data_IF_494599472470
#
_entry.id   IF_494599472470
#
_cell.length_a   1.000
_cell.length_b   1.000
_cell.length_c   1.000
_cell.angle_alpha   90.00
_cell.angle_beta   90.00
_cell.angle_gamma   90.00
#
_symmetry.space_group_name_H-M   'P 1'
#
loop_
_entity.id
_entity.type
_entity.pdbx_description
1 polymer ?
#
# COMPACT_ATOMS: atom_id res chain seq x y z
N UNK A 1 19.17 7.62 15.32
CA UNK A 1 18.75 9.15 14.52
C UNK A 1 19.20 10.02 15.49
N UNK A 2 20.79 10.55 14.73
CA UNK A 2 21.09 11.61 16.06
C UNK A 2 20.06 13.30 15.56
N UNK A 3 19.47 13.73 16.82
CA UNK A 3 18.56 14.57 16.39
C UNK A 3 19.61 16.06 16.15
N UNK A 4 19.90 16.73 15.07
CA UNK A 4 20.39 17.71 15.15
C UNK A 4 19.82 19.29 15.47
N UNK A 5 20.08 19.50 16.79
CA UNK A 5 19.63 21.11 17.06
C UNK A 5 20.38 21.92 16.20
N UNK A 6 19.25 23.27 16.14
CA UNK A 6 19.21 24.16 15.08
C UNK A 6 18.50 25.20 15.67
N UNK A 7 19.01 26.64 15.13
CA UNK A 7 18.39 27.85 15.71
C UNK A 7 17.29 27.91 15.81
N UNK A 8 16.34 28.60 16.76
CA UNK A 8 14.95 28.99 16.78
C UNK A 8 14.14 27.66 17.66
N UNK A 9 15.23 26.23 17.63
CA UNK A 9 14.64 25.40 18.56
C UNK A 9 14.19 26.10 20.47
N UNK A 10 13.40 25.47 20.46
CA UNK A 10 12.98 25.68 21.99
C UNK A 10 13.32 24.99 22.93
N UNK A 11 13.69 25.90 24.33
CA UNK A 11 14.24 25.26 25.26
C UNK A 11 13.53 25.51 26.45
N UNK A 12 13.15 24.70 27.21
CA UNK A 12 12.56 25.12 28.93
C UNK A 12 13.05 24.47 29.91
N UNK A 13 13.72 25.68 30.97
CA UNK A 13 14.60 25.28 31.53
C UNK A 13 13.68 25.74 33.16
N UNK A 14 14.04 24.76 33.93
CA UNK A 14 13.36 25.15 35.03
C UNK A 14 14.30 26.10 36.05
N UNK A 15 13.80 27.13 36.42
CA UNK A 15 14.69 28.11 37.84
C UNK A 15 14.30 28.02 38.84
N UNK A 16 15.01 27.70 40.05
CA UNK A 16 14.92 27.31 41.20
C UNK A 16 14.54 28.93 41.58
N UNK A 17 12.98 28.46 42.84
CA UNK A 17 12.58 29.88 43.03
C UNK A 17 11.32 30.68 41.84
N UNK A 18 11.75 30.59 40.63
CA UNK A 18 11.19 30.79 39.79
C UNK A 18 10.49 30.41 38.11
N UNK A 19 10.67 29.36 38.62
CA UNK A 19 9.46 28.12 38.09
C UNK A 19 10.15 27.82 36.47
N UNK A 20 9.76 27.73 35.49
CA UNK A 20 9.48 27.25 34.00
C UNK A 20 10.20 28.55 33.19
N UNK A 21 11.18 28.85 32.64
CA UNK A 21 11.07 29.91 31.17
C UNK A 21 11.65 28.99 30.36
N UNK A 22 10.77 29.69 29.34
CA UNK A 22 11.09 29.06 27.87
C UNK A 22 12.05 29.86 27.20
N UNK A 23 13.15 29.50 26.91
CA UNK A 23 13.91 29.37 26.16
C UNK A 23 14.47 29.79 24.53
N UNK A 24 15.21 30.31 23.43
CA UNK A 24 15.40 30.28 22.42
C UNK A 24 16.72 29.56 21.61
N UNK A 25 16.96 28.95 21.53
CA UNK A 25 18.83 29.01 20.70
C UNK A 25 18.47 30.03 19.86
N UNK A 26 19.85 30.95 19.90
CA UNK A 26 19.99 31.67 19.08
C UNK A 26 21.35 31.41 17.95
N UNK A 27 22.41 31.42 18.48
CA UNK A 27 24.06 31.37 17.51
C UNK A 27 24.62 30.30 18.29
N UNK A 28 25.33 29.45 17.59
CA UNK A 28 26.82 29.02 18.31
C UNK A 28 27.60 30.10 18.78
N UNK A 29 28.86 30.00 20.13
CA UNK A 29 29.60 30.89 20.23
C UNK A 29 30.57 30.04 20.67
N UNK A 30 31.87 30.08 20.55
CA UNK A 30 33.11 29.32 21.58
C UNK A 30 32.88 30.23 22.86
N UNK A 31 32.85 29.37 23.84
CA UNK A 31 32.75 29.82 25.21
C UNK A 31 34.00 29.03 26.26
N UNK A 32 33.93 29.30 27.61
CA UNK A 32 34.49 28.67 28.20
C UNK A 32 33.69 27.88 29.05
N UNK A 33 33.96 26.40 28.66
CA UNK A 33 33.11 25.39 29.02
C UNK A 33 32.67 25.26 30.85
N UNK A 34 31.26 25.33 30.65
CA UNK A 34 30.38 25.41 31.70
C UNK A 34 30.43 23.75 32.75
N UNK A 35 30.74 22.74 32.08
CA UNK A 35 30.99 22.07 32.14
C UNK A 35 32.47 21.32 32.34
N UNK A 36 33.17 21.86 32.05
CA UNK A 36 34.72 21.52 31.99
C UNK A 36 35.53 22.66 31.96
N UNK A 37 35.88 22.90 33.80
CA UNK A 37 37.05 24.36 33.34
C UNK A 37 38.41 24.11 32.88
N UNK A 38 38.14 25.33 31.96
CA UNK A 38 39.63 26.07 31.42
C UNK A 38 39.25 25.27 30.02
N UNK A 39 38.44 24.45 29.31
CA UNK A 39 38.72 24.38 28.19
C UNK A 39 37.30 25.43 27.29
N UNK A 40 37.72 25.58 26.03
CA UNK A 40 36.78 26.48 25.40
C UNK A 40 36.18 25.73 24.70
N UNK A 41 34.58 25.71 24.18
CA UNK A 41 33.55 25.12 23.82
C UNK A 41 32.84 25.72 23.11
N UNK A 42 32.30 24.76 21.62
CA UNK A 42 31.55 25.80 21.43
C UNK A 42 29.95 25.07 21.91
N UNK A 43 29.37 26.47 22.33
CA UNK A 43 27.71 26.20 22.98
C UNK A 43 27.05 27.53 22.35
N UNK A 44 25.43 26.91 22.68
CA UNK A 44 24.75 27.55 22.12
C UNK A 44 23.94 28.95 23.03
N UNK A 45 24.18 29.96 22.31
CA UNK A 45 23.54 31.26 23.31
C UNK A 45 21.82 31.02 23.15
N UNK A 46 21.15 30.67 24.57
CA UNK A 46 19.84 30.95 24.93
C UNK A 46 19.72 31.82 24.95
N UNK A 47 18.64 32.76 24.46
CA UNK A 47 17.91 33.59 25.24
C UNK A 47 16.19 33.72 25.55
N UNK A 48 15.90 33.92 26.33
CA UNK A 48 15.09 33.64 27.73
C UNK A 48 14.21 35.42 27.41
N UNK A 49 12.82 34.97 27.53
CA UNK A 49 11.80 35.98 27.50
C UNK A 49 12.12 37.30 27.83
N UNK A 50 12.64 37.25 29.70
CA UNK A 50 12.90 37.92 30.27
C UNK A 50 14.38 39.10 29.70
N UNK A 51 15.07 38.83 28.90
CA UNK A 51 16.11 39.36 28.18
C UNK A 51 17.56 38.65 28.91
N UNK A 52 17.12 37.86 29.88
CA UNK A 52 18.35 36.73 30.43
C UNK A 52 18.92 35.66 28.94
N UNK A 53 20.36 36.07 29.00
CA UNK A 53 20.79 34.99 28.46
C UNK A 53 22.13 34.22 28.77
N UNK A 54 21.96 32.55 28.38
CA UNK A 54 23.20 31.85 28.85
C UNK A 54 23.05 30.88 27.86
N UNK A 55 24.41 30.78 28.46
CA UNK A 55 25.26 29.86 27.25
C UNK A 55 25.39 28.60 27.45
N UNK A 56 24.79 27.36 26.54
CA UNK A 56 24.34 26.00 27.08
C UNK A 56 25.13 25.02 26.22
N UNK A 57 26.23 24.37 26.32
CA UNK A 57 26.99 23.17 25.75
C UNK A 57 25.86 22.17 25.02
N UNK A 58 25.73 21.73 24.15
CA UNK A 58 24.57 20.86 23.15
C UNK A 58 24.99 19.94 24.45
N UNK A 59 25.75 19.28 24.87
CA UNK A 59 25.67 17.94 25.79
C UNK A 59 24.88 18.46 26.71
N UNK A 60 24.90 19.36 27.10
CA UNK A 60 24.05 20.30 28.53
C UNK A 60 22.73 20.18 28.25
N UNK A 61 22.40 20.47 26.82
CA UNK A 61 20.86 20.63 26.20
C UNK A 61 20.39 19.18 26.25
N UNK A 62 21.24 18.06 25.64
CA UNK A 62 20.52 17.00 25.77
C UNK A 62 21.07 16.28 27.29
N UNK A 63 21.60 16.10 27.69
CA UNK A 63 21.62 15.34 28.77
C UNK A 63 21.28 16.51 30.76
N UNK A 64 20.87 17.86 30.61
CA UNK A 64 19.56 18.25 31.57
C UNK A 64 20.99 18.22 32.76
N UNK A 65 22.23 18.00 32.46
CA UNK A 65 23.02 18.15 33.75
C UNK A 65 23.02 19.17 34.60
N UNK A 66 23.16 20.77 34.00
CA UNK A 66 23.14 21.40 34.69
C UNK A 66 21.77 22.30 36.21
N UNK A 67 21.43 21.64 36.66
CA UNK A 67 21.03 21.61 38.07
C UNK A 67 20.01 22.75 38.56
N UNK A 68 18.79 22.55 39.33
CA UNK A 68 18.72 21.71 40.17
C UNK A 68 17.38 21.08 40.27
N UNK A 69 16.43 21.99 39.28
CA UNK A 69 14.94 20.86 39.59
C UNK A 69 13.75 20.95 38.24
N UNK A 70 14.78 20.31 37.48
CA UNK A 70 13.95 20.45 36.05
C UNK A 70 12.97 19.10 35.87
N UNK A 71 11.70 18.60 35.59
CA UNK A 71 10.45 17.94 35.39
C UNK A 71 11.43 16.64 35.20
N UNK A 72 10.92 15.29 35.48
CA UNK A 72 11.50 14.27 35.72
C UNK A 72 11.08 13.71 34.34
N UNK A 73 11.86 13.15 33.22
CA UNK A 73 11.17 11.66 32.39
C UNK A 73 11.27 10.52 33.39
N UNK A 74 10.23 9.68 33.37
CA UNK A 74 10.40 8.66 33.74
C UNK A 74 11.18 7.72 34.45
N UNK A 75 11.93 8.05 34.48
CA UNK A 75 13.73 7.64 35.01
C UNK A 75 13.81 8.75 36.05
N UNK A 76 13.80 9.60 36.14
CA UNK A 76 14.06 10.62 37.49
C UNK A 76 15.34 11.53 37.07
N UNK A 77 15.70 11.75 35.88
CA UNK A 77 16.56 12.93 35.59
C UNK A 77 16.31 14.14 34.59
N UNK A 78 16.55 15.12 34.77
CA UNK A 78 16.10 16.58 34.31
C UNK A 78 16.21 16.20 32.68
N UNK A 79 15.05 17.64 32.42
CA UNK A 79 15.42 17.51 30.84
C UNK A 79 14.81 18.67 30.06
N UNK A 80 16.09 19.56 29.29
CA UNK A 80 15.77 20.80 29.19
C UNK A 80 14.97 21.09 27.85
N UNK A 81 14.84 20.29 26.75
CA UNK A 81 14.67 20.39 25.42
C UNK A 81 13.22 19.75 25.37
N UNK A 82 12.45 20.87 25.03
CA UNK A 82 10.74 20.36 24.82
C UNK A 82 10.82 19.36 23.53
N UNK A 83 10.59 18.45 23.53
CA UNK A 83 10.56 17.41 22.44
C UNK A 83 9.10 18.01 21.22
N UNK A 84 8.21 18.01 22.15
CA UNK A 84 6.57 18.59 21.89
C UNK A 84 6.78 19.61 20.22
N UNK A 85 7.81 20.60 20.17
CA UNK A 85 8.14 21.47 18.68
C UNK A 85 8.87 20.91 17.87
N UNK A 86 9.57 19.94 17.70
CA UNK A 86 10.19 19.26 17.04
C UNK A 86 9.95 18.76 15.70
N UNK A 87 10.55 18.91 14.89
CA UNK A 87 9.85 18.79 13.18
C UNK A 87 9.69 17.05 12.81
N UNK A 88 10.55 16.58 13.56
CA UNK A 88 10.78 14.78 13.81
C UNK A 88 9.95 14.54 14.57
N UNK A 89 9.60 14.83 16.02
CA UNK A 89 8.18 14.61 16.27
C UNK A 89 7.06 14.82 15.75
N UNK A 90 6.70 15.99 15.11
CA UNK A 90 5.62 16.35 14.57
C UNK A 90 5.53 15.25 13.94
N UNK A 91 6.40 14.93 13.07
CA UNK A 91 6.18 13.89 11.42
C UNK A 91 5.79 12.70 12.19
N UNK A 92 6.06 11.88 13.12
CA UNK A 92 5.72 10.75 13.77
C UNK A 92 4.09 10.91 14.27
N UNK A 93 3.75 12.18 14.78
CA UNK A 93 2.18 12.57 15.42
C UNK A 93 1.56 12.08 14.51
N UNK A 94 1.80 13.10 13.15
CA UNK A 94 1.21 13.22 12.14
C UNK A 94 0.67 11.31 11.69
N UNK A 95 1.83 11.21 11.09
CA UNK A 95 1.68 9.41 10.85
C UNK A 95 1.35 8.40 11.61
N UNK A 96 1.10 8.74 13.25
CA UNK A 96 0.26 8.52 13.93
C UNK A 96 -1.26 8.51 14.19
N UNK A 97 -1.74 9.65 13.96
CA UNK A 97 -2.85 10.37 13.82
C UNK A 97 -3.58 9.76 12.46
N UNK A 98 -2.75 9.54 11.06
CA UNK A 98 -3.34 9.01 10.39
C UNK A 98 -3.87 7.32 10.21
N UNK A 99 -2.84 6.67 11.24
CA UNK A 99 -2.90 5.31 11.57
C UNK A 99 -3.78 5.42 12.40
N UNK A 100 -4.47 5.86 13.50
CA UNK A 100 -5.73 6.05 14.16
C UNK A 100 -6.43 6.27 13.54
N UNK A 101 -6.89 7.54 13.16
CA UNK A 101 -8.28 7.76 12.35
C UNK A 101 -8.51 6.82 11.50
N UNK A 102 -7.70 5.91 10.26
CA UNK A 102 -8.03 4.75 9.96
C UNK A 102 -8.19 3.39 10.98
N UNK A 103 -7.48 3.34 12.31
CA UNK A 103 -8.37 2.14 13.14
C UNK A 103 -9.74 2.81 13.72
N UNK A 104 -9.79 4.05 13.57
CA UNK A 104 -11.69 4.39 14.27
C UNK A 104 -12.53 4.60 13.31
N UNK A 105 -12.13 4.81 11.73
CA UNK A 105 -12.85 4.57 10.88
C UNK A 105 -13.42 3.25 10.51
N UNK A 106 -12.43 2.33 11.10
CA UNK A 106 -12.63 0.91 11.03
C UNK A 106 -13.58 0.45 12.19
N UNK A 107 -13.47 1.13 13.20
CA UNK A 107 -14.30 0.83 14.45
C UNK A 107 -15.93 1.61 14.35
N UNK A 108 -15.76 2.87 14.15
CA UNK A 108 -17.00 3.47 13.31
C UNK A 108 -17.61 2.80 12.02
N UNK A 109 -17.16 2.18 11.47
CA UNK A 109 -17.60 1.78 9.62
C UNK A 109 -17.74 2.65 9.02
N UNK A 110 -16.97 3.88 8.68
CA UNK A 110 -16.21 4.57 8.06
C UNK A 110 -15.18 4.51 7.32
N UNK A 111 -14.83 3.64 7.24
CA UNK A 111 -13.49 3.18 6.30
C UNK A 111 -14.00 2.66 5.07
N UNK A 112 -13.04 2.93 3.73
CA UNK A 112 -13.74 2.91 2.62
C UNK A 112 -13.82 1.19 2.49
N UNK A 113 -15.19 1.17 1.69
CA UNK A 113 -15.41 -0.21 1.31
C UNK A 113 -14.58 -1.63 1.51
N UNK A 114 -15.33 -2.43 2.49
CA UNK A 114 -14.36 -3.62 2.47
C UNK A 114 -14.51 -4.16 1.18
N UNK A 115 -12.71 -4.77 0.83
CA UNK A 115 -12.88 -5.11 -0.52
C UNK A 115 -13.72 -6.51 -0.93
N UNK A 116 -14.65 -6.29 -1.72
CA UNK A 116 -15.54 -6.52 -2.14
C UNK A 116 -15.61 -7.82 -3.34
N UNK A 117 -15.25 -8.76 -2.91
CA UNK A 117 -15.24 -10.13 -3.94
C UNK A 117 -16.38 -10.45 -5.02
N UNK A 118 -17.32 -9.52 -4.50
CA UNK A 118 -18.51 -9.61 -5.27
C UNK A 118 -18.35 -9.46 -6.68
N UNK A 119 -17.20 -8.70 -7.46
CA UNK A 119 -16.99 -8.69 -8.83
C UNK A 119 -16.78 -9.87 -9.31
N UNK A 120 -15.44 -10.73 -8.29
CA UNK A 120 -14.69 -12.19 -8.61
C UNK A 120 -16.13 -12.82 -9.12
N UNK A 121 -16.40 -13.11 -7.87
CA UNK A 121 -17.75 -14.13 -8.15
C UNK A 121 -18.75 -13.62 -8.99
N UNK A 122 -19.11 -12.46 -9.42
CA UNK A 122 -20.02 -12.21 -11.08
C UNK A 122 -19.16 -13.06 -11.52
N UNK A 123 -18.17 -12.90 -12.29
CA UNK A 123 -17.27 -13.38 -13.00
C UNK A 123 -16.91 -14.91 -13.07
N UNK A 124 -16.74 -15.86 -11.96
CA UNK A 124 -16.71 -16.72 -11.79
C UNK A 124 -18.13 -17.43 -11.76
N UNK A 125 -19.42 -16.74 -11.09
CA UNK A 125 -20.74 -17.09 -11.80
C UNK A 125 -21.19 -17.11 -13.46
N UNK A 126 -20.74 -16.35 -14.20
CA UNK A 126 -21.25 -16.16 -15.71
C UNK A 126 -19.68 -17.24 -16.32
N UNK A 127 -19.09 -17.16 -15.71
CA UNK A 127 -17.78 -18.42 -16.50
C UNK A 127 -18.37 -19.20 -16.83
N UNK A 128 -18.91 -20.48 -15.73
CA UNK A 128 -19.53 -21.23 -15.89
C UNK A 128 -20.70 -22.09 -16.82
N UNK A 129 -20.87 -20.55 -17.55
CA UNK A 129 -21.03 -21.21 -19.25
C UNK A 129 -20.47 -21.44 -20.32
N UNK A 130 -19.33 -21.56 -19.87
CA UNK A 130 -18.63 -22.53 -20.71
C UNK A 130 -17.82 -23.76 -20.52
N UNK A 131 -19.12 -24.31 -19.34
CA UNK A 131 -19.23 -25.91 -19.38
C UNK A 131 -20.19 -26.38 -19.60
N UNK A 132 -20.15 -27.10 -20.86
CA UNK A 132 -21.07 -27.52 -21.68
C UNK A 132 -22.76 -28.13 -21.14
N UNK A 133 -22.15 -29.32 -19.51
CA UNK A 133 -23.35 -28.98 -19.18
C UNK A 133 -23.71 -28.27 -18.07
N UNK A 134 -23.19 -27.30 -17.67
CA UNK A 134 -24.28 -25.99 -17.41
C UNK A 134 -24.74 -25.18 -18.31
N UNK A 135 -24.36 -25.04 -19.68
CA UNK A 135 -25.24 -24.26 -20.32
C UNK A 135 -25.93 -24.12 -21.03
N UNK A 136 -26.31 -25.70 -21.15
CA UNK A 136 -27.47 -26.71 -21.28
C UNK A 136 -28.88 -26.20 -20.57
N UNK A 137 -28.52 -26.44 -19.26
CA UNK A 137 -29.58 -26.56 -18.27
C UNK A 137 -29.66 -24.50 -17.89
N UNK A 138 -28.78 -24.14 -17.97
CA UNK A 138 -28.82 -22.94 -16.95
C UNK A 138 -28.65 -21.54 -17.76
N UNK A 139 -28.22 -21.62 -19.01
CA UNK A 139 -27.78 -20.33 -20.32
C UNK A 139 -28.52 -19.90 -21.06
N UNK A 140 -29.38 -18.79 -20.63
CA UNK A 140 -30.80 -18.59 -21.98
C UNK A 140 -30.30 -16.84 -22.08
N UNK A 141 -30.47 -15.72 -22.81
CA UNK A 141 -30.24 -14.48 -23.08
C UNK A 141 -30.10 -13.59 -22.33
N UNK A 142 -30.18 -13.67 -20.78
CA UNK A 142 -30.16 -12.88 -20.14
C UNK A 142 -29.28 -13.29 -19.35
N UNK A 143 -28.77 -14.44 -18.92
CA UNK A 143 -27.10 -14.91 -18.57
C UNK A 143 -26.37 -14.74 -19.24
N UNK A 144 -26.14 -14.40 -20.75
CA UNK A 144 -25.35 -13.58 -21.84
C UNK A 144 -25.30 -11.94 -21.05
N UNK A 145 -26.22 -10.93 -20.66
CA UNK A 145 -25.96 -9.98 -20.59
C UNK A 145 -25.42 -9.96 -19.21
N UNK A 146 -25.55 -10.54 -18.35
CA UNK A 146 -24.87 -11.21 -17.37
C UNK A 146 -22.68 -11.16 -17.54
N UNK A 147 -22.75 -11.24 -18.62
CA UNK A 147 -21.54 -11.27 -18.64
C UNK A 147 -20.36 -10.21 -19.24
N UNK A 148 -20.92 -8.85 -18.96
CA UNK A 148 -20.78 -7.45 -19.51
C UNK A 148 -19.49 -7.45 -18.28
N UNK A 149 -19.74 -7.87 -17.26
CA UNK A 149 -18.88 -8.14 -15.95
C UNK A 149 -17.55 -8.67 -16.20
N UNK A 150 -17.64 -8.98 -17.58
CA UNK A 150 -16.37 -10.16 -18.16
C UNK A 150 -15.62 -9.11 -18.84
N UNK A 151 -14.38 -8.01 -18.58
CA UNK A 151 -13.94 -6.79 -19.48
C UNK A 151 -13.90 -7.55 -21.15
N UNK A 152 -13.12 -8.49 -21.12
CA UNK A 152 -12.62 -9.22 -22.35
C UNK A 152 -12.79 -9.29 -23.25
N UNK A 153 -14.61 -9.66 -22.70
CA UNK A 153 -15.95 -11.06 -23.30
C UNK A 153 -16.71 -9.44 -23.73
N UNK A 154 -17.17 -8.46 -23.50
CA UNK A 154 -18.03 -7.72 -23.28
C UNK A 154 -18.24 -6.93 -24.70
N UNK A 155 -16.72 -6.89 -25.42
CA UNK A 155 -17.01 -6.92 -27.39
C UNK A 155 -17.72 -7.82 -27.78
N UNK A 156 -17.93 -9.09 -27.54
CA UNK A 156 -18.39 -10.51 -28.12
C UNK A 156 -20.05 -10.92 -27.57
N UNK A 157 -21.06 -10.18 -26.89
CA UNK A 157 -21.52 -10.26 -25.87
C UNK A 157 -23.05 -10.51 -27.23
N UNK A 158 -23.26 -9.37 -28.55
CA UNK A 158 -23.90 -9.45 -28.56
C UNK A 158 -23.79 -10.58 -30.15
N UNK A 159 -22.57 -11.08 -30.99
CA UNK A 159 -22.42 -12.30 -31.25
C UNK A 159 -22.50 -13.54 -30.97
N UNK A 160 -22.41 -13.34 -29.13
CA UNK A 160 -22.75 -14.33 -28.24
C UNK A 160 -24.12 -15.36 -28.41
N UNK A 161 -24.57 -14.01 -28.30
CA UNK A 161 -26.26 -14.28 -28.60
C UNK A 161 -27.09 -14.80 -29.63
N UNK A 162 -26.45 -13.98 -31.05
CA UNK A 162 -26.45 -14.77 -32.16
C UNK A 162 -26.63 -16.34 -32.34
N UNK A 163 -25.02 -16.83 -32.05
CA UNK A 163 -24.82 -17.93 -31.71
C UNK A 163 -25.44 -19.05 -30.84
N UNK A 164 -25.89 -18.08 -29.90
CA UNK A 164 -26.73 -18.94 -28.56
C UNK A 164 -27.09 -20.26 -29.11
N UNK A 165 -28.37 -20.27 -29.97
CA UNK A 165 -28.83 -22.00 -30.23
C UNK A 165 -27.97 -22.71 -30.67
N UNK A 166 -27.14 -22.58 -32.00
CA UNK A 166 -25.82 -23.56 -32.49
C UNK A 166 -25.14 -24.16 -30.98
N UNK A 167 -24.56 -23.16 -29.70
CA UNK A 167 -24.07 -23.60 -28.60
C UNK A 167 -24.57 -24.65 -27.90
N UNK A 168 -25.95 -23.75 -27.52
CA UNK A 168 -26.69 -24.67 -26.64
C UNK A 168 -27.39 -26.34 -27.30
N UNK A 169 -27.33 -26.17 -28.81
CA UNK A 169 -27.83 -27.33 -29.28
C UNK A 169 -26.38 -28.49 -29.44
N UNK A 170 -24.95 -27.91 -29.06
CA UNK A 170 -23.56 -28.52 -29.03
C UNK A 170 -23.67 -29.25 -27.38
N UNK A 171 -24.12 -28.51 -26.40
CA UNK A 171 -23.72 -28.52 -25.60
C UNK A 171 -25.09 -29.09 -24.92
N UNK A 172 -25.82 -29.38 -25.62
CA UNK A 172 -26.79 -30.51 -24.90
C UNK A 172 -26.11 -32.05 -25.26
N UNK A 173 -25.82 -31.89 -26.74
CA UNK A 173 -25.10 -33.49 -26.66
C UNK A 173 -23.60 -33.65 -26.44
N UNK A 174 -23.21 -32.64 -25.95
CA UNK A 174 -21.80 -32.68 -24.76
C UNK A 174 -21.75 -33.88 -23.62
N UNK A 175 -20.48 -35.03 -23.71
CA UNK A 175 -20.68 -35.90 -22.29
C UNK A 175 -20.71 -35.11 -21.00
N UNK A 176 -20.77 -36.06 -20.21
CA UNK A 176 -20.92 -35.16 -18.80
C UNK A 176 -19.50 -35.42 -18.55
N UNK A 177 -19.43 -33.62 -17.84
CA UNK A 177 -18.00 -33.67 -17.87
C UNK A 177 -17.96 -33.73 -15.52
N UNK A 178 -17.43 -34.89 -15.60
CA UNK A 178 -17.26 -35.04 -14.00
C UNK A 178 -16.59 -34.12 -13.27
N UNK A 179 -16.67 -33.35 -11.79
CA UNK A 179 -15.85 -32.41 -11.43
C UNK A 179 -15.54 -32.95 -10.20
N UNK A 180 -15.72 -34.10 -9.82
CA UNK A 180 -14.68 -34.60 -9.05
C UNK A 180 -13.42 -35.04 -8.96
N UNK A 181 -12.53 -34.52 -10.06
CA UNK A 181 -11.26 -34.64 -10.61
C UNK A 181 -11.08 -33.86 -11.57
N UNK A 182 -10.05 -32.59 -11.03
CA UNK A 182 -9.71 -31.50 -11.72
C UNK A 182 -8.50 -31.48 -13.14
N UNK A 183 -8.06 -32.80 -13.35
CA UNK A 183 -7.31 -32.84 -13.69
C UNK A 183 -7.73 -33.46 -15.49
N UNK A 184 -8.46 -34.42 -14.69
CA UNK A 184 -9.97 -35.23 -15.98
C UNK A 184 -10.65 -34.08 -16.23
N UNK A 185 -11.23 -33.32 -15.30
CA UNK A 185 -12.31 -32.60 -15.90
C UNK A 185 -11.73 -31.56 -16.94
N UNK A 186 -10.15 -30.86 -16.37
CA UNK A 186 -9.57 -29.68 -17.55
C UNK A 186 -9.72 -30.31 -18.93
N UNK A 187 -9.10 -31.83 -18.87
CA UNK A 187 -8.06 -32.10 -19.74
C UNK A 187 -9.71 -32.21 -21.03
N UNK A 188 -10.92 -32.96 -20.54
CA UNK A 188 -12.17 -32.93 -21.11
C UNK A 188 -12.73 -31.65 -21.64
N UNK A 189 -13.08 -30.69 -20.87
CA UNK A 189 -13.61 -29.72 -21.23
C UNK A 189 -12.52 -28.94 -22.61
N UNK A 190 -11.62 -29.12 -22.43
CA UNK A 190 -9.90 -28.09 -23.12
C UNK A 190 -10.37 -29.13 -25.04
N UNK A 191 -11.12 -30.36 -24.60
CA UNK A 191 -10.52 -31.54 -25.56
C UNK A 191 -11.97 -31.10 -26.42
N UNK A 192 -13.04 -31.21 -25.62
CA UNK A 192 -14.15 -30.21 -25.97
C UNK A 192 -14.66 -28.95 -27.28
N UNK A 193 -13.65 -28.36 -26.30
CA UNK A 193 -13.54 -26.66 -27.01
C UNK A 193 -12.70 -26.74 -28.32
N UNK A 194 -11.52 -27.81 -28.40
CA UNK A 194 -10.93 -27.91 -29.24
C UNK A 194 -11.92 -28.54 -30.91
N UNK A 195 -12.67 -29.51 -30.30
CA UNK A 195 -13.46 -29.80 -31.24
C UNK A 195 -14.38 -29.44 -32.04
N UNK A 196 -14.54 -28.32 -30.97
CA UNK A 196 -16.46 -27.44 -31.27
C UNK A 196 -16.10 -26.06 -31.50
N UNK A 197 -15.13 -24.98 -31.35
CA UNK A 197 -15.11 -23.70 -31.43
C UNK A 197 -14.81 -23.79 -32.80
N UNK A 198 -14.75 -24.28 -33.64
CA UNK A 198 -15.37 -23.80 -35.64
C UNK A 198 -16.77 -23.79 -35.46
N UNK A 199 -17.51 -23.98 -35.05
CA UNK A 199 -19.34 -24.12 -35.02
C UNK A 199 -19.19 -23.04 -34.75
N UNK A 200 -19.13 -22.17 -33.47
CA UNK A 200 -19.60 -21.00 -33.25
C UNK A 200 -18.41 -19.63 -32.78
N UNK A 201 -17.42 -19.08 -33.44
CA UNK A 201 -16.80 -18.74 -33.71
C UNK A 201 -16.47 -17.64 -32.17
N UNK A 202 -17.39 -16.82 -32.08
CA UNK A 202 -17.90 -15.91 -31.07
C UNK A 202 -17.65 -16.50 -29.81
N UNK A 203 -18.13 -17.63 -29.28
CA UNK A 203 -17.85 -18.41 -28.43
C UNK A 203 -16.43 -18.96 -28.43
N UNK A 204 -16.05 -19.90 -29.04
CA UNK A 204 -14.67 -19.79 -29.08
C UNK A 204 -13.71 -19.07 -28.81
N UNK A 205 -14.06 -17.74 -29.07
CA UNK A 205 -12.77 -16.65 -28.80
C UNK A 205 -13.19 -15.87 -27.37
N UNK A 206 -14.39 -16.50 -26.87
CA UNK A 206 -14.84 -15.99 -25.71
C UNK A 206 -14.26 -17.37 -24.69
N UNK A 207 -14.16 -18.12 -25.33
CA UNK A 207 -13.88 -19.41 -24.49
C UNK A 207 -12.42 -19.32 -24.16
N UNK A 208 -11.58 -18.87 -25.45
CA UNK A 208 -9.84 -18.85 -25.28
C UNK A 208 -9.69 -17.97 -24.35
N UNK A 209 -10.74 -16.45 -24.48
CA UNK A 209 -9.76 -15.29 -23.10
C UNK A 209 -10.80 -15.87 -21.93
N UNK A 210 -11.53 -16.17 -21.31
CA UNK A 210 -12.01 -17.37 -20.30
C UNK A 210 -11.12 -17.68 -19.37
N UNK A 211 -11.03 -19.09 -20.21
CA UNK A 211 -9.53 -19.56 -20.29
C UNK A 211 -8.06 -19.13 -19.49
N UNK A 212 -7.76 -18.25 -20.61
CA UNK A 212 -6.64 -17.09 -19.96
C UNK A 212 -6.95 -16.66 -18.90
N UNK A 213 -8.15 -16.46 -18.07
CA UNK A 213 -8.37 -15.43 -17.10
C UNK A 213 -7.89 -16.52 -15.67
N UNK A 214 -7.06 -16.13 -14.87
CA UNK A 214 -6.19 -16.98 -13.88
C UNK A 214 -6.87 -16.72 -12.77
N UNK A 215 -7.30 -17.19 -11.96
CA UNK A 215 -8.25 -16.64 -10.81
C UNK A 215 -7.34 -16.77 -9.17
N UNK A 216 -6.48 -16.44 -9.65
CA UNK A 216 -5.40 -15.94 -8.47
C UNK A 216 -4.44 -15.22 -8.58
N UNK A 217 -4.30 -14.44 -8.02
CA UNK A 217 -2.74 -13.38 -7.87
C UNK A 217 -1.58 -14.18 -8.25
N UNK A 218 -1.46 -15.35 -7.63
CA UNK A 218 -0.40 -16.47 -7.69
C UNK A 218 0.38 -16.13 -9.31
N UNK A 219 -0.22 -16.61 -10.14
CA UNK A 219 -0.11 -16.13 -11.46
C UNK A 219 1.09 -15.24 -11.47
N UNK A 220 0.26 -13.89 -11.00
CA UNK A 220 1.18 -12.69 -10.90
C UNK A 220 2.31 -12.41 -9.91
N UNK A 221 2.33 -13.30 -9.14
CA UNK A 221 3.08 -13.24 -7.74
C UNK A 221 4.37 -14.33 -8.07
N UNK A 222 4.06 -15.23 -9.11
CA UNK A 222 5.03 -16.42 -9.58
C UNK A 222 6.43 -15.33 -11.03
N UNK A 223 5.12 -14.89 -11.36
CA UNK A 223 5.92 -13.55 -12.25
C UNK A 223 6.97 -12.38 -12.18
N UNK A 224 6.57 -12.25 -11.05
CA UNK A 224 6.96 -10.95 -9.99
C UNK A 224 8.37 -12.14 -9.24
N UNK A 225 7.89 -13.40 -8.91
CA UNK A 225 9.14 -13.74 -8.12
C UNK A 225 10.31 -14.51 -9.66
N UNK A 226 9.88 -14.83 -10.58
CA UNK A 226 10.58 -14.94 -11.56
C UNK A 226 11.32 -13.53 -12.18
N UNK A 227 11.07 -12.41 -11.70
CA UNK A 227 10.97 -11.19 -12.12
C UNK A 227 12.95 -11.01 -10.89
N UNK A 228 11.65 -11.49 -9.63
CA UNK A 228 13.22 -11.00 -8.64
C UNK A 228 14.05 -12.32 -8.78
N UNK A 229 14.24 -13.16 -9.34
CA UNK A 229 15.03 -14.24 -9.65
C UNK A 229 16.08 -13.75 -10.54
N UNK A 230 15.27 -13.18 -11.67
CA UNK A 230 16.36 -12.51 -12.94
C UNK A 230 17.49 -11.44 -12.71
N UNK A 231 16.98 -10.00 -11.93
CA UNK A 231 17.03 -9.11 -11.27
C UNK A 231 18.43 -9.84 -10.31
N UNK A 232 17.87 -10.23 -9.46
CA UNK A 232 18.42 -10.68 -7.87
C UNK A 232 18.91 -9.85 -7.15
N UNK A 233 19.31 -10.18 -6.10
CA UNK A 233 18.96 -9.19 -4.96
C UNK A 233 19.28 -8.04 -4.97
N UNK A 234 20.57 -7.50 -5.26
CA UNK A 234 21.15 -6.60 -5.61
C UNK A 234 20.48 -5.24 -6.56
N UNK A 235 19.82 -5.51 -7.83
CA UNK A 235 18.99 -4.81 -8.40
C UNK A 235 17.41 -4.35 -8.39
N UNK A 236 16.90 -4.60 -6.86
CA UNK A 236 15.82 -5.23 -6.41
C UNK A 236 15.23 -3.39 -6.97
N UNK A 237 16.16 -2.52 -6.40
CA UNK A 237 15.66 -1.16 -6.71
C UNK A 237 15.25 -0.90 -7.90
N UNK A 238 16.61 -0.94 -9.04
CA UNK A 238 15.99 -1.00 -10.72
C UNK A 238 14.92 -1.33 -11.02
N UNK A 239 14.75 -3.00 -10.43
CA UNK A 239 13.00 -3.71 -10.92
C UNK A 239 12.16 -2.93 -10.18
N UNK A 240 11.82 -2.43 -9.02
CA UNK A 240 10.72 -1.84 -8.53
C UNK A 240 10.92 -0.42 -9.35
N UNK A 241 11.54 0.29 -9.75
CA UNK A 241 11.57 1.65 -10.67
C UNK A 241 11.28 1.64 -12.19
N UNK A 242 11.71 0.20 -12.74
CA UNK A 242 11.06 -0.43 -14.16
C UNK A 242 9.75 -0.31 -14.03
N UNK A 243 9.24 -1.16 -12.63
CA UNK A 243 7.86 -1.90 -12.44
C UNK A 243 6.83 -0.71 -12.35
N UNK A 244 7.63 0.14 -11.11
CA UNK A 244 6.67 1.41 -11.09
C UNK A 244 6.47 2.49 -12.35
N UNK A 245 7.61 2.76 -13.24
CA UNK A 245 7.77 3.49 -14.19
C UNK A 245 6.82 2.77 -15.56
N UNK A 246 6.49 1.49 -15.46
CA UNK A 246 5.87 0.79 -17.02
C UNK A 246 4.31 0.51 -16.51
N UNK A 247 4.14 0.47 -15.51
CA UNK A 247 2.67 0.88 -14.74
C UNK A 247 2.15 2.29 -14.94
N UNK A 248 2.64 3.44 -14.05
CA UNK A 248 2.35 4.36 -14.58
C UNK A 248 2.47 4.82 -15.98
N UNK A 249 2.95 4.48 -16.74
CA UNK A 249 3.32 4.63 -18.34
C UNK A 249 1.89 3.89 -19.18
N UNK A 250 1.55 2.60 -18.18
CA UNK A 250 0.18 2.00 -18.77
C UNK A 250 -1.29 2.86 -18.73
N UNK A 251 -0.97 2.67 -17.02
CA UNK A 251 -1.80 3.65 -16.25
C UNK A 251 -2.48 5.23 -16.89
N UNK A 252 -1.13 5.62 -17.10
CA UNK A 252 -1.58 7.09 -17.79
C UNK A 252 -1.89 7.09 -19.20
N UNK A 253 -2.61 5.85 -20.01
CA UNK A 253 -2.83 5.71 -21.01
C UNK A 253 -1.88 6.37 -22.27
N UNK A 254 -0.88 6.07 -22.24
CA UNK A 254 0.12 6.56 -23.50
C UNK A 254 -0.50 6.80 -24.70
N UNK A 255 -1.07 7.65 -24.90
CA UNK A 255 -1.50 8.76 -26.37
C UNK A 255 -0.05 9.28 -26.68
N UNK A 256 0.86 8.42 -27.36
CA UNK A 256 2.27 9.41 -28.15
C UNK A 256 1.76 8.60 -29.26
N UNK A 257 1.69 10.17 -30.92
CA UNK A 257 2.28 9.26 -31.55
C UNK A 257 4.00 9.89 -31.49
#
# INVERSE_FOLDING_TARGET
>A
MQMNLGRGTKIKKYFEGHGFATGELRRQEEVQSTLYPGRTRQAWLVSYADGHEEHFEEEELRSGRDGKTAPENGDGKPSVIVVKHLPQRKGILKTLEEGLDYLEARLSGDCQANFSCKDMYAICRVVRAFNPNFAAAYVDEAFIEGMHCVTPIRTLLQALKEELPAYLSAAAEAPSFHTGDVDTFSEKILRWWRGNHDQFPSWGAAARKVFALTPNSAGCERVFSLLKTLFGDQQYAALADMLRSSLMMRYNSRTVG
#
